data_IF_890058527473
#
_entry.id   IF_890058527473
#
_cell.length_a   1.000
_cell.length_b   1.000
_cell.length_c   1.000
_cell.angle_alpha   90.00
_cell.angle_beta   90.00
_cell.angle_gamma   90.00
#
_symmetry.space_group_name_H-M   'P 1'
#
loop_
_entity.id
_entity.type
_entity.pdbx_description
1 polymer ?
#
# COMPACT_ATOMS: atom_id res chain seq x y z
N UNK A 1 12.71 -27.22 -22.24
CA UNK A 1 12.12 -26.32 -21.96
C UNK A 1 13.21 -25.42 -22.49
N UNK A 2 12.81 -23.88 -22.89
CA UNK A 2 13.75 -22.82 -23.51
C UNK A 2 14.56 -22.19 -21.76
N UNK A 3 15.54 -22.13 -21.95
CA UNK A 3 15.94 -21.16 -20.70
C UNK A 3 16.49 -19.85 -21.68
N UNK A 4 15.72 -18.77 -21.29
CA UNK A 4 15.73 -17.55 -21.39
C UNK A 4 16.04 -16.63 -19.93
N UNK A 5 16.72 -15.13 -20.44
CA UNK A 5 16.53 -14.36 -19.15
C UNK A 5 15.07 -13.89 -19.10
N UNK A 6 14.30 -13.60 -18.02
CA UNK A 6 13.05 -12.82 -17.80
C UNK A 6 13.27 -11.81 -16.86
N UNK A 7 12.67 -11.03 -16.85
CA UNK A 7 12.40 -9.88 -16.35
C UNK A 7 11.10 -9.97 -15.25
N UNK A 8 10.48 -9.90 -14.01
CA UNK A 8 9.78 -10.14 -13.07
C UNK A 8 9.36 -8.35 -12.28
N UNK A 9 8.32 -8.46 -12.14
CA UNK A 9 8.21 -7.06 -10.88
C UNK A 9 8.23 -7.95 -9.94
N UNK A 10 9.07 -6.65 -9.24
CA UNK A 10 8.63 -7.31 -7.35
C UNK A 10 8.17 -5.79 -6.44
N UNK A 11 6.90 -6.73 -5.79
CA UNK A 11 6.27 -5.51 -5.30
C UNK A 11 7.33 -5.24 -3.81
N UNK A 12 7.15 -3.94 -4.22
CA UNK A 12 7.91 -2.60 -3.33
C UNK A 12 7.32 -3.58 -1.42
N UNK A 13 6.27 -4.41 -1.38
CA UNK A 13 6.00 -4.93 -0.05
C UNK A 13 6.59 -6.49 0.23
N UNK A 14 7.54 -6.72 -0.92
CA UNK A 14 8.00 -8.46 -0.72
C UNK A 14 9.62 -7.69 -0.81
N UNK A 15 9.83 -6.68 -1.16
CA UNK A 15 11.63 -6.11 -1.17
C UNK A 15 11.82 -6.04 -0.03
N UNK A 16 13.11 -6.81 0.42
CA UNK A 16 13.50 -5.72 1.90
C UNK A 16 15.21 -5.47 1.81
N UNK A 17 15.25 -4.61 0.76
CA UNK A 17 16.88 -4.23 0.69
C UNK A 17 17.55 -3.77 1.98
N UNK A 18 18.91 -3.66 1.72
CA UNK A 18 20.00 -3.14 2.77
C UNK A 18 19.37 -1.93 3.21
N UNK A 19 18.59 -1.60 4.48
CA UNK A 19 18.49 -0.23 5.10
C UNK A 19 19.66 0.92 4.81
N UNK A 20 20.72 0.48 4.84
CA UNK A 20 22.11 1.64 4.97
C UNK A 20 22.34 1.78 3.54
N UNK A 21 22.00 1.00 2.83
CA UNK A 21 21.54 1.40 0.92
C UNK A 21 21.22 2.58 0.17
N UNK A 22 21.86 3.37 -0.63
CA UNK A 22 21.12 4.41 -1.32
C UNK A 22 20.37 4.01 -2.78
N UNK A 23 21.48 2.61 -2.89
CA UNK A 23 20.71 2.48 -4.53
C UNK A 23 21.00 0.71 -4.00
N UNK A 24 20.45 0.24 -5.27
CA UNK A 24 20.00 -1.42 -5.30
C UNK A 24 21.95 -1.67 -5.78
N UNK A 25 22.36 -1.58 -6.17
CA UNK A 25 24.14 -1.42 -6.54
C UNK A 25 24.36 -0.99 -4.98
N UNK A 26 24.63 -0.89 -4.17
CA UNK A 26 25.19 -0.46 -2.64
C UNK A 26 24.62 -1.43 -2.18
N UNK A 27 23.72 -2.18 -2.03
CA UNK A 27 23.17 -3.01 -0.86
C UNK A 27 24.48 -4.09 -0.39
N UNK A 28 24.70 -4.23 0.16
CA UNK A 28 25.43 -5.76 0.79
C UNK A 28 24.13 -7.02 0.80
N UNK A 29 22.93 -7.15 0.98
CA UNK A 29 21.82 -8.20 0.71
C UNK A 29 20.28 -7.17 0.09
N UNK A 30 19.82 -8.09 -0.36
CA UNK A 30 18.27 -7.74 -0.66
C UNK A 30 18.02 -9.22 -0.23
N UNK A 31 16.28 -9.39 0.25
CA UNK A 31 15.70 -10.18 0.24
C UNK A 31 14.06 -9.90 -0.20
N UNK A 32 13.82 -10.97 -0.67
CA UNK A 32 12.70 -11.22 -1.50
C UNK A 32 12.00 -12.34 -0.99
N UNK A 33 10.76 -11.34 -0.34
CA UNK A 33 9.59 -12.72 -0.15
C UNK A 33 8.68 -13.32 -1.30
N UNK A 34 8.63 -14.85 -1.49
CA UNK A 34 7.92 -14.63 -2.12
C UNK A 34 6.13 -16.27 -0.87
N UNK A 35 5.42 -16.35 -1.85
CA UNK A 35 4.29 -16.62 -1.35
C UNK A 35 3.81 -17.74 -2.26
N UNK A 36 4.04 -19.10 -1.88
CA UNK A 36 4.13 -20.36 -2.32
C UNK A 36 3.01 -20.82 -2.51
N UNK A 37 2.33 -21.76 -3.01
CA UNK A 37 1.45 -22.60 -2.75
C UNK A 37 1.71 -24.06 -2.69
N UNK A 38 1.76 -24.93 -2.35
CA UNK A 38 1.80 -26.57 -2.09
C UNK A 38 2.25 -26.94 -3.27
N UNK A 39 1.92 -26.61 -4.26
CA UNK A 39 1.83 -27.20 -5.99
C UNK A 39 3.29 -26.23 -6.09
N UNK A 40 3.25 -25.23 -6.32
CA UNK A 40 4.46 -24.48 -6.20
C UNK A 40 6.03 -24.90 -5.82
N UNK A 41 5.88 -25.39 -4.63
CA UNK A 41 6.52 -26.61 -3.64
C UNK A 41 6.91 -27.49 -4.32
N UNK A 42 5.86 -28.17 -4.81
CA UNK A 42 6.32 -29.86 -5.33
C UNK A 42 6.69 -29.45 -6.52
N UNK A 43 6.53 -28.31 -7.35
CA UNK A 43 7.58 -28.19 -7.90
C UNK A 43 9.33 -27.58 -8.23
N UNK A 44 9.23 -27.12 -7.11
CA UNK A 44 10.68 -27.07 -6.60
C UNK A 44 11.57 -28.26 -6.58
N UNK A 45 10.54 -29.18 -6.58
CA UNK A 45 11.59 -30.53 -6.27
C UNK A 45 12.24 -30.94 -7.46
N UNK A 46 11.43 -30.67 -8.61
CA UNK A 46 11.82 -31.35 -9.98
C UNK A 46 13.01 -29.98 -10.32
N UNK A 47 13.51 -29.00 -9.88
CA UNK A 47 14.67 -27.66 -10.40
C UNK A 47 15.74 -28.58 -9.73
N UNK A 48 16.92 -28.38 -10.50
CA UNK A 48 18.34 -28.70 -9.75
C UNK A 48 18.64 -27.40 -8.85
N UNK A 49 19.45 -27.85 -8.01
CA UNK A 49 19.95 -27.28 -7.09
C UNK A 49 19.04 -26.87 -5.70
N UNK A 50 17.92 -27.37 -5.84
CA UNK A 50 16.92 -27.64 -4.03
C UNK A 50 17.02 -29.04 -3.97
N UNK A 51 16.87 -28.57 -2.33
CA UNK A 51 17.38 -29.62 -1.46
C UNK A 51 15.99 -30.45 -1.10
N UNK A 52 15.52 -31.39 -1.87
CA UNK A 52 14.74 -32.28 -1.61
C UNK A 52 13.82 -32.73 -0.33
N UNK A 53 14.83 -33.11 0.64
CA UNK A 53 14.44 -33.44 1.62
C UNK A 53 14.39 -32.06 2.44
N UNK A 54 15.06 -30.99 2.67
CA UNK A 54 14.01 -30.00 3.34
C UNK A 54 12.59 -29.34 2.65
N UNK A 55 12.82 -29.71 1.53
CA UNK A 55 11.46 -28.91 0.23
C UNK A 55 10.27 -30.26 1.36
N UNK A 56 10.61 -31.07 1.33
CA UNK A 56 9.51 -32.71 1.67
C UNK A 56 9.12 -31.93 3.52
N UNK A 57 10.30 -31.68 4.36
CA UNK A 57 10.45 -31.18 5.60
C UNK A 57 9.66 -29.88 6.25
N UNK A 58 9.41 -29.15 4.64
CA UNK A 58 8.77 -27.99 5.48
C UNK A 58 7.02 -28.12 4.74
N UNK A 59 6.81 -29.39 3.80
CA UNK A 59 5.57 -29.64 3.23
C UNK A 59 5.10 -30.52 4.53
N UNK A 60 5.57 -31.56 5.55
CA UNK A 60 5.68 -32.10 6.26
C UNK A 60 4.72 -30.74 7.59
N UNK A 61 5.49 -30.07 8.15
CA UNK A 61 5.31 -29.04 8.77
C UNK A 61 4.23 -28.27 8.75
N UNK A 62 3.69 -27.67 7.52
CA UNK A 62 2.66 -26.92 6.91
C UNK A 62 3.04 -25.63 6.53
N UNK A 63 1.69 -24.97 5.99
CA UNK A 63 2.01 -23.74 5.73
C UNK A 63 2.29 -23.18 7.25
N UNK A 64 3.02 -22.24 7.34
CA UNK A 64 4.24 -21.20 7.78
C UNK A 64 3.66 -19.48 6.85
N UNK A 65 2.60 -19.12 6.26
CA UNK A 65 2.48 -17.96 5.78
C UNK A 65 1.40 -17.42 6.70
N UNK A 66 1.97 -15.89 7.29
CA UNK A 66 0.98 -15.00 8.15
C UNK A 66 0.70 -14.19 7.47
N UNK A 67 -0.30 -13.58 7.48
CA UNK A 67 -1.14 -12.19 7.08
C UNK A 67 -0.55 -11.51 7.55
N UNK A 68 0.24 -10.05 7.28
CA UNK A 68 0.74 -8.98 7.81
C UNK A 68 -0.60 -7.85 7.68
N UNK A 69 -0.70 -7.23 9.28
CA UNK A 69 -1.85 -6.04 9.09
C UNK A 69 -1.58 -5.23 7.30
N UNK A 70 -1.00 -4.02 6.84
CA UNK A 70 -1.08 -4.46 5.89
C UNK A 70 -1.38 -4.33 4.19
N UNK A 71 -1.62 -5.79 4.27
CA UNK A 71 -1.86 -6.41 3.43
C UNK A 71 -3.29 -6.80 3.42
N UNK A 72 -4.13 -7.18 4.76
CA UNK A 72 -5.43 -7.02 4.88
C UNK A 72 -6.04 -5.66 4.53
N UNK A 73 -5.18 -4.76 4.75
CA UNK A 73 -6.05 -2.95 4.38
C UNK A 73 -5.48 -2.80 2.70
N UNK A 74 -4.47 -3.16 2.16
CA UNK A 74 -4.29 -3.05 0.61
C UNK A 74 -4.98 -3.92 -0.03
N UNK A 75 -5.47 -5.24 0.29
CA UNK A 75 -6.72 -6.20 -0.63
C UNK A 75 -7.95 -5.85 -0.43
N UNK A 76 -8.29 -4.99 0.45
CA UNK A 76 -9.55 -4.65 1.15
C UNK A 76 -10.55 -6.26 0.83
N UNK A 77 -9.88 -7.38 1.54
CA UNK A 77 -10.33 -8.68 1.31
C UNK A 77 -11.05 -8.73 2.67
N UNK A 78 -11.88 -8.81 2.98
CA UNK A 78 -13.37 -9.16 3.37
C UNK A 78 -12.87 -10.52 3.90
N UNK A 79 -12.11 -11.20 4.30
CA UNK A 79 -11.77 -12.74 4.88
C UNK A 79 -11.75 -13.92 4.25
N UNK A 80 -11.32 -13.93 2.73
CA UNK A 80 -11.32 -15.32 2.29
C UNK A 80 -9.79 -15.75 3.17
N UNK A 81 -10.05 -15.70 4.23
CA UNK A 81 -8.71 -16.38 5.25
C UNK A 81 -8.24 -18.11 5.12
N UNK A 82 -9.52 -18.51 4.40
CA UNK A 82 -8.85 -19.85 4.16
C UNK A 82 -7.75 -20.13 3.14
N UNK A 83 -7.93 -19.22 1.98
CA UNK A 83 -6.52 -19.35 0.85
C UNK A 83 -5.79 -19.03 1.17
N UNK A 84 -5.38 -17.93 2.13
CA UNK A 84 -3.98 -17.28 2.56
C UNK A 84 -3.64 -18.33 3.47
N UNK A 85 -4.07 -19.07 4.44
CA UNK A 85 -3.61 -20.14 5.38
C UNK A 85 -3.30 -21.08 5.13
N UNK A 86 -3.03 -21.36 3.69
CA UNK A 86 -2.47 -22.74 3.12
C UNK A 86 -1.10 -22.32 2.05
N UNK A 87 -0.67 -20.83 2.70
CA UNK A 87 0.64 -20.84 1.89
C UNK A 87 1.54 -20.97 2.83
N UNK A 88 2.83 -20.62 1.93
CA UNK A 88 4.05 -20.96 2.65
C UNK A 88 4.98 -19.72 2.50
N UNK A 89 5.33 -19.08 3.47
CA UNK A 89 6.72 -17.91 3.04
C UNK A 89 7.62 -18.50 2.69
N UNK A 90 8.49 -18.03 1.96
CA UNK A 90 10.27 -18.32 1.07
C UNK A 90 10.65 -16.94 0.84
N UNK A 91 11.85 -16.96 2.09
CA UNK A 91 12.53 -15.54 1.85
C UNK A 91 13.64 -15.99 0.60
N UNK A 92 14.46 -15.53 -0.34
CA UNK A 92 14.81 -15.44 -1.23
C UNK A 92 16.15 -14.72 -0.94
N UNK A 93 16.78 -14.85 -0.01
CA UNK A 93 18.23 -13.97 0.00
C UNK A 93 19.01 -13.45 -0.85
N UNK A 94 19.52 -12.55 -1.27
CA UNK A 94 20.82 -12.35 -2.02
C UNK A 94 21.88 -11.38 -1.64
N UNK A 95 22.92 -11.92 -1.04
CA UNK A 95 23.61 -11.17 -0.41
C UNK A 95 25.25 -11.61 -0.47
N UNK A 96 25.67 -11.36 0.44
CA UNK A 96 27.53 -11.87 1.27
C UNK A 96 27.40 -12.76 2.23
N UNK A 97 27.84 -13.87 2.42
CA UNK A 97 27.93 -14.41 3.23
C UNK A 97 29.43 -14.91 3.90
N UNK A 98 29.75 -15.17 5.44
CA UNK A 98 31.04 -15.73 5.36
C UNK A 98 31.04 -17.13 5.02
N UNK A 99 32.35 -17.35 4.10
CA UNK A 99 32.96 -18.34 3.80
C UNK A 99 32.58 -19.50 4.62
N UNK A 100 33.45 -19.62 6.10
CA UNK A 100 32.97 -20.91 7.04
C UNK A 100 31.70 -20.98 7.21
N UNK A 101 30.52 -20.09 7.25
CA UNK A 101 29.30 -20.50 7.78
C UNK A 101 28.76 -21.30 6.13
N UNK A 102 29.31 -20.87 5.04
CA UNK A 102 28.74 -21.30 3.71
C UNK A 102 28.77 -22.39 3.70
N UNK A 103 30.04 -23.38 4.18
CA UNK A 103 30.78 -23.84 3.98
C UNK A 103 29.57 -25.02 5.22
N UNK A 104 29.90 -24.65 6.37
CA UNK A 104 29.18 -25.26 7.50
C UNK A 104 27.85 -25.29 6.71
N UNK A 105 27.10 -24.41 5.92
CA UNK A 105 25.36 -24.77 5.37
C UNK A 105 25.93 -25.76 3.97
N UNK A 106 26.69 -26.18 3.78
CA UNK A 106 26.88 -27.25 2.81
C UNK A 106 27.15 -26.88 1.01
N UNK A 107 27.23 -26.04 0.94
CA UNK A 107 28.24 -24.89 -0.07
C UNK A 107 29.49 -25.21 -0.54
N UNK A 108 29.86 -25.95 -1.62
CA UNK A 108 31.04 -26.61 -2.16
C UNK A 108 31.73 -24.87 -2.38
N UNK A 109 32.72 -24.51 -2.00
CA UNK A 109 33.39 -23.14 -2.05
C UNK A 109 34.87 -23.76 -2.94
N UNK A 110 35.13 -23.03 -3.30
CA UNK A 110 36.33 -23.05 -4.43
C UNK A 110 37.47 -22.81 -3.47
N UNK A 111 39.18 -23.36 -3.07
CA UNK A 111 40.26 -23.33 -2.06
C UNK A 111 40.46 -22.10 -2.06
N UNK A 112 40.47 -20.56 -3.05
CA UNK A 112 40.54 -19.51 -3.52
C UNK A 112 39.82 -18.50 -3.13
N UNK A 113 38.56 -18.95 -2.47
CA UNK A 113 37.60 -17.86 -2.06
C UNK A 113 38.02 -17.09 -0.96
N UNK A 114 37.89 -15.80 -1.07
CA UNK A 114 38.26 -15.09 -0.21
C UNK A 114 37.11 -15.67 1.69
N UNK A 115 37.62 -14.43 2.75
CA UNK A 115 37.02 -14.60 4.11
C UNK A 115 34.76 -14.19 3.10
N UNK A 116 34.76 -13.75 2.42
CA UNK A 116 33.47 -13.80 1.73
C UNK A 116 32.79 -14.39 0.49
N UNK A 117 31.64 -14.53 0.68
CA UNK A 117 31.26 -15.45 -0.83
C UNK A 117 29.72 -14.60 -1.14
N UNK A 118 29.31 -14.41 -2.50
CA UNK A 118 28.12 -14.10 -2.79
C UNK A 118 27.19 -15.44 -3.10
N UNK A 119 26.61 -15.33 -2.14
CA UNK A 119 25.19 -16.69 -2.33
C UNK A 119 23.80 -15.99 -2.87
N UNK A 120 22.67 -16.82 -3.06
CA UNK A 120 21.88 -16.82 -3.17
C UNK A 120 21.10 -18.10 -2.48
N UNK A 121 20.23 -17.65 -1.13
CA UNK A 121 20.00 -18.66 -0.43
C UNK A 121 18.31 -18.59 -0.40
N UNK A 122 17.37 -19.94 -0.52
CA UNK A 122 16.04 -19.64 -0.44
C UNK A 122 15.40 -20.22 0.69
N UNK A 123 14.99 -20.19 1.82
CA UNK A 123 14.83 -20.50 3.39
C UNK A 123 13.38 -20.43 3.16
N UNK A 124 12.89 -21.22 4.27
CA UNK A 124 11.37 -21.11 4.28
C UNK A 124 11.43 -22.08 5.69
N UNK A 125 11.08 -21.49 6.87
CA UNK A 125 10.99 -21.16 8.22
C UNK A 125 12.20 -21.55 8.68
N UNK A 126 12.57 -22.94 9.36
CA UNK A 126 14.07 -23.20 9.64
C UNK A 126 15.11 -24.16 8.91
N UNK A 127 14.14 -24.26 7.35
CA UNK A 127 15.17 -24.77 6.07
C UNK A 127 15.31 -24.49 5.52
N UNK A 128 16.82 -24.63 5.30
CA UNK A 128 16.96 -23.66 3.62
C UNK A 128 17.12 -24.75 2.91
N UNK A 129 16.31 -24.39 1.52
CA UNK A 129 15.98 -25.18 0.62
C UNK A 129 16.91 -25.33 -0.81
N UNK A 130 17.58 -24.22 -0.61
CA UNK A 130 18.95 -23.90 -1.67
C UNK A 130 19.83 -22.66 -1.14
N UNK A 131 21.33 -23.14 -1.46
CA UNK A 131 22.05 -22.45 -0.99
C UNK A 131 23.06 -22.54 -2.38
N UNK A 132 23.36 -21.41 -3.14
CA UNK A 132 24.53 -21.59 -4.22
C UNK A 132 24.99 -20.19 -4.52
N UNK A 133 26.60 -20.05 -4.87
CA UNK A 133 26.98 -19.33 -5.04
C UNK A 133 26.35 -18.14 -5.89
N UNK A 134 26.15 -17.10 -6.04
CA UNK A 134 26.35 -15.90 -6.73
C UNK A 134 25.87 -16.04 -8.42
N UNK A 135 24.80 -16.34 -9.52
CA UNK A 135 25.50 -16.97 -10.99
C UNK A 135 25.63 -15.74 -11.66
N UNK A 136 25.54 -14.56 -11.15
CA UNK A 136 25.43 -13.08 -11.74
C UNK A 136 26.53 -12.60 -12.13
N UNK A 137 27.66 -13.16 -11.42
CA UNK A 137 29.12 -12.48 -11.25
C UNK A 137 29.19 -11.79 -12.76
N UNK A 138 29.78 -10.15 -12.67
CA UNK A 138 29.88 -9.29 -11.86
C UNK A 138 28.69 -8.74 -11.40
N UNK A 139 27.16 -8.75 -11.30
CA UNK A 139 26.46 -8.26 -10.94
C UNK A 139 25.96 -8.90 -9.26
N UNK A 140 26.80 -7.82 -8.40
CA UNK A 140 26.02 -8.53 -6.83
C UNK A 140 24.36 -8.91 -6.62
N UNK A 141 23.54 -8.13 -7.07
CA UNK A 141 22.13 -8.43 -7.25
C UNK A 141 21.72 -8.22 -8.52
N UNK A 142 20.20 -9.63 -8.69
CA UNK A 142 19.89 -8.95 -10.33
C UNK A 142 18.54 -8.14 -9.87
N UNK A 143 18.49 -7.36 -9.14
CA UNK A 143 17.11 -6.27 -8.78
C UNK A 143 18.29 -5.13 -8.73
N UNK A 144 16.42 -4.05 -10.04
CA UNK A 144 16.62 -2.87 -10.48
C UNK A 144 15.67 -1.99 -9.84
N UNK A 145 15.87 -0.81 -9.41
CA UNK A 145 14.88 -0.15 -8.74
C UNK A 145 14.18 1.07 -9.63
N UNK A 146 13.24 1.15 -10.23
CA UNK A 146 12.82 2.54 -10.99
C UNK A 146 11.78 3.23 -10.16
N UNK A 147 12.73 4.16 -9.47
CA UNK A 147 11.45 5.19 -8.84
C UNK A 147 10.87 6.32 -10.03
N UNK A 148 9.36 7.01 -9.31
CA UNK A 148 8.98 7.67 -10.59
C UNK A 148 9.73 8.75 -10.26
N UNK A 149 10.16 9.65 -8.53
CA UNK A 149 11.36 10.81 -8.77
C UNK A 149 12.54 10.04 -8.06
N UNK A 150 13.44 10.16 -8.07
CA UNK A 150 14.94 10.07 -7.26
C UNK A 150 15.12 10.81 -6.07
N UNK A 151 15.12 9.66 -4.62
CA UNK A 151 15.39 10.10 -3.54
C UNK A 151 16.32 9.43 -3.68
N UNK A 152 17.68 10.57 -3.69
CA UNK A 152 19.21 10.64 -3.42
C UNK A 152 19.95 10.10 -1.99
N UNK A 153 18.58 9.55 -1.12
CA UNK A 153 19.42 8.94 0.47
C UNK A 153 18.70 7.71 0.66
N UNK A 154 17.72 7.20 -0.52
CA UNK A 154 17.03 5.78 -0.27
C UNK A 154 16.59 5.39 -1.23
N UNK A 155 16.54 3.84 -1.19
CA UNK A 155 16.38 2.79 -2.27
C UNK A 155 15.42 3.42 -2.97
N UNK A 156 13.91 3.24 -2.17
CA UNK A 156 12.76 3.81 -2.81
C UNK A 156 12.94 5.41 -2.71
N UNK A 157 12.00 5.50 -3.91
CA UNK A 157 11.94 6.87 -4.74
C UNK A 157 10.69 7.49 -3.66
N UNK A 158 9.97 8.77 -4.46
CA UNK A 158 9.02 9.37 -4.03
C UNK A 158 7.99 8.92 -5.04
N UNK A 159 6.73 8.18 -4.40
CA UNK A 159 5.79 8.18 -5.60
C UNK A 159 4.92 9.61 -5.88
N UNK A 160 4.06 9.28 -7.08
CA UNK A 160 3.29 10.06 -7.71
C UNK A 160 2.33 10.47 -6.60
N UNK A 161 1.52 9.62 -6.03
CA UNK A 161 0.69 9.72 -5.14
C UNK A 161 1.07 10.47 -3.76
N UNK A 162 2.31 10.44 -3.31
CA UNK A 162 3.08 11.43 -2.85
C UNK A 162 3.04 12.69 -2.80
N UNK A 163 3.64 13.31 -3.70
CA UNK A 163 3.98 14.01 -4.65
C UNK A 163 2.50 14.90 -4.53
N UNK A 164 1.57 14.20 -4.92
CA UNK A 164 0.00 14.62 -5.13
C UNK A 164 -1.16 15.01 -3.70
N UNK A 165 -0.39 14.52 -2.56
CA UNK A 165 -0.93 14.23 -1.48
C UNK A 165 -1.94 15.81 -0.98
N UNK A 166 -0.39 16.51 -0.66
CA UNK A 166 -1.37 17.61 -0.28
C UNK A 166 -1.92 18.78 -1.61
N UNK A 167 -2.06 18.44 -2.51
CA UNK A 167 -2.54 19.14 -3.62
C UNK A 167 -3.78 18.07 -3.62
N UNK A 168 -4.28 17.19 -3.39
CA UNK A 168 -5.39 15.97 -3.74
C UNK A 168 -5.96 16.94 -2.05
N UNK A 169 -5.33 17.08 -0.74
CA UNK A 169 -6.14 17.68 0.00
C UNK A 169 -6.76 18.74 0.36
N UNK A 170 -6.15 19.76 -0.18
CA UNK A 170 -6.56 20.90 -0.63
C UNK A 170 -7.63 20.83 -1.57
N UNK A 171 -7.79 20.20 -2.47
CA UNK A 171 -8.82 20.30 -3.62
C UNK A 171 -9.98 19.67 -2.99
N UNK A 172 -9.66 18.90 -2.43
CA UNK A 172 -11.04 18.13 -1.45
C UNK A 172 -11.58 19.20 -0.06
N UNK A 173 -10.80 19.83 0.20
CA UNK A 173 -11.22 20.90 1.08
C UNK A 173 -12.11 22.30 0.52
N UNK A 174 -11.68 22.53 -0.99
CA UNK A 174 -12.58 23.31 -1.77
C UNK A 174 -13.81 22.77 -2.22
N UNK A 175 -13.81 21.86 -2.57
CA UNK A 175 -14.64 20.83 -2.75
C UNK A 175 -16.01 20.68 -1.17
N UNK A 176 -15.65 20.44 -0.57
CA UNK A 176 -16.64 20.28 1.09
C UNK A 176 -16.59 21.70 1.05
N UNK A 177 -15.95 23.25 1.19
CA UNK A 177 -16.62 24.19 1.62
C UNK A 177 -17.54 24.77 0.14
N UNK A 178 -17.07 24.34 -1.12
CA UNK A 178 -18.40 24.48 -1.82
C UNK A 178 -19.71 23.94 -1.72
N UNK A 179 -19.83 22.62 -1.37
CA UNK A 179 -20.95 22.30 -1.42
C UNK A 179 -21.71 22.64 0.15
N UNK A 180 -20.23 23.06 1.21
CA UNK A 180 -21.32 23.47 2.37
C UNK A 180 -21.87 24.60 1.53
N UNK A 181 -21.32 25.62 1.20
CA UNK A 181 -21.88 26.78 0.99
C UNK A 181 -23.36 26.63 -0.23
N UNK A 182 -23.13 25.90 -0.78
CA UNK A 182 -24.31 25.87 -1.97
C UNK A 182 -25.23 24.76 -0.97
N UNK A 183 -25.12 24.49 0.41
CA UNK A 183 -26.78 23.64 0.93
C UNK A 183 -26.80 25.17 2.17
N UNK A 184 -25.95 25.88 2.08
CA UNK A 184 -26.31 27.10 3.21
C UNK A 184 -27.01 28.37 2.16
N UNK A 185 -26.62 28.47 0.62
CA UNK A 185 -26.81 29.45 -0.25
C UNK A 185 -28.52 28.52 -0.85
N UNK A 186 -28.66 27.37 -0.73
CA UNK A 186 -30.20 26.70 -1.33
C UNK A 186 -30.85 26.62 -0.35
N UNK A 187 -30.65 26.48 1.04
CA UNK A 187 -31.51 26.92 1.89
C UNK A 187 -31.84 28.12 2.07
N UNK A 188 -33.02 28.68 2.43
CA UNK A 188 -33.36 30.02 3.00
C UNK A 188 -33.33 30.05 4.63
N UNK A 189 -32.75 31.08 4.91
CA UNK A 189 -33.20 30.88 6.38
C UNK A 189 -34.09 32.40 6.28
N UNK A 190 -35.30 32.49 7.43
CA UNK A 190 -36.05 33.49 7.90
C UNK A 190 -36.14 33.40 9.14
N UNK A 191 -35.91 35.14 9.46
CA UNK A 191 -36.00 35.75 10.49
C UNK A 191 -37.36 36.01 10.69
N UNK A 192 -38.34 35.69 11.76
CA UNK A 192 -39.66 35.76 11.86
C UNK A 192 -39.85 36.85 13.16
N UNK A 193 -40.66 37.55 13.30
CA UNK A 193 -40.95 38.59 14.07
C UNK A 193 -42.23 38.15 14.07
N UNK A 194 -41.94 37.16 15.83
CA UNK A 194 -43.49 36.27 16.21
C UNK A 194 -44.60 37.79 16.74
N UNK A 195 -44.17 38.76 17.29
CA UNK A 195 -45.13 39.42 17.50
C UNK A 195 -46.17 39.96 16.27
N UNK A 196 -45.68 40.10 15.03
CA UNK A 196 -46.50 40.40 14.06
C UNK A 196 -47.38 39.31 13.87
N UNK A 197 -47.29 37.98 13.95
CA UNK A 197 -48.10 36.90 13.25
C UNK A 197 -49.06 36.69 14.28
N UNK A 198 -49.96 36.10 13.64
CA UNK A 198 -50.80 35.60 14.30
C UNK A 198 -50.68 34.52 15.35
N UNK A 199 -50.95 34.25 16.59
CA UNK A 199 -50.56 33.32 17.23
C UNK A 199 -51.03 31.88 17.10
N UNK A 200 -50.07 30.76 16.92
CA UNK A 200 -50.29 29.35 17.31
C UNK A 200 -50.10 28.47 15.46
N UNK A 201 -49.98 29.69 14.19
CA UNK A 201 -49.48 29.11 13.61
C UNK A 201 -47.96 28.71 13.21
N UNK A 202 -47.86 27.19 12.25
CA UNK A 202 -46.97 26.62 12.21
C UNK A 202 -45.57 27.18 11.27
N UNK A 203 -44.47 27.18 11.84
CA UNK A 203 -43.30 28.31 11.00
C UNK A 203 -42.69 27.38 10.62
N UNK A 204 -43.11 26.14 9.84
CA UNK A 204 -42.80 25.49 8.99
C UNK A 204 -42.54 25.94 7.35
N UNK A 205 -41.96 26.43 6.37
CA UNK A 205 -41.92 26.67 5.24
C UNK A 205 -42.24 25.65 4.05
N UNK A 206 -42.99 25.78 3.36
CA UNK A 206 -43.13 25.27 1.99
C UNK A 206 -44.03 25.64 1.15
N UNK A 207 -43.76 25.41 -0.06
CA UNK A 207 -44.41 25.98 -1.47
C UNK A 207 -45.65 25.84 -1.24
N UNK A 208 -46.14 27.47 -1.48
CA UNK A 208 -47.87 27.63 -0.86
C UNK A 208 -48.04 27.82 0.31
N UNK A 209 -47.39 28.34 1.06
CA UNK A 209 -47.42 28.52 2.67
C UNK A 209 -48.00 30.01 2.64
N UNK A 210 -48.82 30.07 3.82
CA UNK A 210 -49.04 31.75 3.71
C UNK A 210 -48.98 32.00 4.99
N UNK A 211 -48.72 32.69 5.50
CA UNK A 211 -48.47 33.30 6.65
C UNK A 211 -49.86 34.30 7.12
N UNK A 212 -50.24 34.58 8.15
CA UNK A 212 -51.08 35.63 8.21
C UNK A 212 -50.61 36.46 9.65
N UNK A 213 -50.89 37.85 9.10
CA UNK A 213 -50.59 38.56 10.19
C UNK A 213 -51.47 39.48 11.09
N UNK A 214 -51.65 39.73 12.01
CA UNK A 214 -52.23 40.96 13.23
C UNK A 214 -52.83 41.83 12.42
N UNK A 215 -53.97 42.55 12.55
CA UNK A 215 -54.32 43.44 11.71
C UNK A 215 -53.77 45.14 12.52
N UNK A 216 -53.23 45.54 12.05
CA UNK A 216 -52.68 46.88 12.07
C UNK A 216 -51.41 47.50 12.73
N UNK A 217 -50.66 46.01 11.84
CA UNK A 217 -49.08 46.07 12.82
C UNK A 217 -48.59 46.36 11.33
N UNK A 218 -47.51 47.26 11.09
CA UNK A 218 -46.95 47.71 10.21
C UNK A 218 -45.47 47.44 10.09
N UNK A 219 -44.66 47.18 8.87
CA UNK A 219 -43.41 46.31 8.83
C UNK A 219 -43.49 44.75 8.43
N UNK A 220 -41.97 44.24 8.38
CA UNK A 220 -41.82 43.07 7.75
C UNK A 220 -41.52 41.89 8.13
N UNK A 221 -42.96 40.94 8.77
CA UNK A 221 -42.77 40.36 9.57
C UNK A 221 -42.26 38.81 9.33
N UNK A 222 -41.66 38.36 8.27
CA UNK A 222 -41.14 37.61 7.94
C UNK A 222 -39.88 38.20 6.93
N UNK A 223 -38.41 37.99 7.53
CA UNK A 223 -37.03 38.36 6.25
C UNK A 223 -36.46 37.22 6.05
N UNK A 224 -36.33 37.05 4.47
CA UNK A 224 -35.50 36.16 4.39
C UNK A 224 -34.19 36.28 4.28
N UNK A 225 -33.10 35.44 4.52
CA UNK A 225 -31.81 36.38 4.93
C UNK A 225 -31.04 34.97 4.00
N UNK A 226 -30.70 35.28 2.46
CA UNK A 226 -29.58 34.63 1.25
C UNK A 226 -28.67 34.66 1.85
N UNK A 227 -27.79 33.58 1.74
CA UNK A 227 -26.04 33.53 2.08
C UNK A 227 -25.92 33.76 0.27
N UNK A 228 -24.66 34.41 0.21
CA UNK A 228 -23.94 34.38 -1.00
C UNK A 228 -23.51 33.33 -1.80
N UNK A 229 -23.54 32.74 -3.35
CA UNK A 229 -23.38 31.72 -3.48
C UNK A 229 -22.04 31.82 -4.27
N UNK A 230 -21.08 31.54 -3.39
CA UNK A 230 -19.77 31.25 -3.49
C UNK A 230 -18.93 30.22 -4.12
N UNK A 231 -19.67 28.88 -4.37
CA UNK A 231 -19.37 28.24 -5.07
C UNK A 231 -18.73 27.78 -6.18
N UNK A 232 -18.74 28.73 -6.99
CA UNK A 232 -18.35 29.00 -8.33
C UNK A 232 -16.58 29.41 -8.21
N UNK A 233 -16.82 30.55 -7.29
CA UNK A 233 -15.20 30.59 -7.33
C UNK A 233 -14.37 29.96 -6.15
N UNK A 234 -15.21 29.00 -5.22
CA UNK A 234 -14.35 27.89 -4.84
C UNK A 234 -13.45 26.98 -5.35
N UNK A 235 -14.25 26.30 -6.50
CA UNK A 235 -13.94 25.35 -7.69
C UNK A 235 -13.23 26.42 -8.45
N UNK A 236 -13.25 26.89 -8.93
CA UNK A 236 -12.20 27.99 -9.96
C UNK A 236 -10.61 28.27 -9.37
N UNK A 237 -10.82 28.14 -8.02
CA UNK A 237 -8.90 27.63 -7.63
C UNK A 237 -8.26 26.59 -7.69
#
# INVERSE_FOLDING_TARGET
EKSVPRIESVSCWDFYPDPSATSTQDCEYAIQRHRFNREQLYDLLNRPLFDKKAIESVLEEGPNYEERYFESTLYNNEKDTQNERNRYEVLEYWGIMDTNSAEDAGLDIPNDAGSSIQVNAWICGNQILRLVSNPFLPTRLPFYSFPFELNPYQIFGVGVAENMEDSQLLMNGHVRMAIDNLALAGNLVFDIDETQLVPGQSYDVYPGKVFRRQSGVSGTAINGIKFPNTAGENIQM
#
